data_IF_042514809444
#
_entry.id   IF_042514809444
#
_cell.length_a   1.000
_cell.length_b   1.000
_cell.length_c   1.000
_cell.angle_alpha   90.00
_cell.angle_beta   90.00
_cell.angle_gamma   90.00
#
_symmetry.space_group_name_H-M   'P 1'
#
loop_
_entity.id
_entity.type
_entity.pdbx_description
1 polymer ?
#
# COMPACT_ATOMS: atom_id res chain seq x y z
N UNK A 1 -0.21 -27.21 8.02
CA UNK A 1 0.57 -26.23 8.24
C UNK A 1 -0.81 -25.38 9.28
N UNK A 2 0.14 -24.55 10.08
CA UNK A 2 -1.09 -24.08 10.92
C UNK A 2 -0.89 -22.35 10.48
N UNK A 3 -1.80 -21.77 9.41
CA UNK A 3 -1.63 -20.94 8.78
C UNK A 3 -2.19 -19.76 9.75
N UNK A 4 -3.48 -20.16 10.17
CA UNK A 4 -4.68 -19.62 10.62
C UNK A 4 -4.11 -19.16 11.72
N UNK A 5 -3.18 -20.08 12.74
CA UNK A 5 -2.02 -19.83 14.15
C UNK A 5 -1.23 -18.69 13.67
N UNK A 6 -0.50 -18.58 13.05
CA UNK A 6 0.54 -17.97 12.84
C UNK A 6 -0.47 -16.25 11.93
N UNK A 7 -1.48 -16.04 11.34
CA UNK A 7 -2.05 -15.02 11.41
C UNK A 7 -2.30 -14.55 12.56
N UNK A 8 -3.01 -15.35 13.34
CA UNK A 8 -3.19 -15.10 15.00
C UNK A 8 -2.13 -14.66 15.90
N UNK A 9 -0.82 -14.65 15.34
CA UNK A 9 -0.28 -13.78 16.43
C UNK A 9 0.93 -12.98 15.87
N UNK A 10 0.70 -13.19 14.12
CA UNK A 10 1.22 -11.78 13.43
C UNK A 10 0.11 -10.57 13.74
N UNK A 11 -0.85 -11.01 14.16
CA UNK A 11 -2.45 -9.83 13.73
C UNK A 11 -1.73 -8.99 15.57
N UNK A 12 -1.73 -10.08 16.55
CA UNK A 12 -1.69 -10.17 18.12
C UNK A 12 -0.44 -8.62 18.16
N UNK A 13 0.31 -8.37 17.39
CA UNK A 13 1.75 -7.23 16.86
C UNK A 13 0.67 -6.20 16.95
N UNK A 14 -0.59 -6.17 16.49
CA UNK A 14 -1.31 -4.89 15.94
C UNK A 14 -2.68 -4.77 16.65
N UNK A 15 -2.67 -5.30 18.51
CA UNK A 15 -4.02 -5.52 18.79
C UNK A 15 -4.07 -4.11 19.76
N UNK A 16 -5.30 -3.32 19.56
CA UNK A 16 -5.08 -2.29 20.59
C UNK A 16 -4.77 -1.04 20.06
N UNK A 17 -4.14 -1.22 18.63
CA UNK A 17 -3.47 -0.21 17.95
C UNK A 17 -4.76 0.48 17.46
N UNK A 18 -4.71 2.47 17.45
CA UNK A 18 -6.15 2.88 16.54
C UNK A 18 -5.20 3.40 15.47
N UNK A 19 -6.11 2.59 13.94
CA UNK A 19 -4.74 3.32 12.75
C UNK A 19 -6.26 4.14 12.21
N UNK A 20 -5.61 5.36 11.23
CA UNK A 20 -6.55 5.82 10.86
C UNK A 20 -5.87 5.32 8.98
N UNK A 21 -6.71 5.27 8.16
CA UNK A 21 -6.51 5.01 6.66
C UNK A 21 -7.42 6.18 5.84
N UNK A 22 -6.31 7.02 5.29
CA UNK A 22 -6.37 8.38 4.93
C UNK A 22 -6.50 8.30 3.33
N UNK A 23 -7.38 8.72 2.63
CA UNK A 23 -7.84 8.77 1.69
C UNK A 23 -7.70 10.46 1.00
N UNK A 24 -8.08 10.57 -0.17
CA UNK A 24 -7.91 12.19 -0.68
C UNK A 24 -9.47 12.80 -0.23
N UNK A 25 -10.64 12.24 0.56
CA UNK A 25 -11.63 12.78 0.34
C UNK A 25 -12.15 11.88 1.83
N UNK A 26 -11.77 10.68 1.85
CA UNK A 26 -12.17 9.57 2.53
C UNK A 26 -11.24 9.12 3.73
N UNK A 27 -11.80 9.19 4.89
CA UNK A 27 -10.76 9.09 6.13
C UNK A 27 -11.46 8.03 7.07
N UNK A 28 -10.99 7.14 8.12
CA UNK A 28 -11.54 5.82 8.53
C UNK A 28 -10.41 5.86 9.60
N UNK A 29 -11.12 6.13 11.02
CA UNK A 29 -10.65 5.72 12.16
C UNK A 29 -10.89 4.11 12.74
N UNK A 30 -9.92 4.14 12.98
CA UNK A 30 -9.98 1.82 12.59
C UNK A 30 -9.44 1.96 14.09
N UNK A 31 -10.27 0.80 14.99
CA UNK A 31 -9.35 0.24 16.16
C UNK A 31 -8.96 -1.46 15.63
N UNK A 32 -7.90 -1.42 16.06
CA UNK A 32 -7.43 -2.88 15.44
C UNK A 32 -7.53 -3.72 16.80
N UNK A 33 -8.51 -4.81 16.60
CA UNK A 33 -9.02 -5.96 17.86
C UNK A 33 -9.06 -6.94 17.25
N UNK A 34 -8.18 -8.09 17.71
CA UNK A 34 -8.11 -9.62 17.47
C UNK A 34 -9.81 -10.02 17.48
N UNK A 35 -10.57 -9.42 17.79
CA UNK A 35 -11.89 -10.12 17.91
C UNK A 35 -12.63 -9.79 16.64
N UNK A 36 -11.76 -8.82 15.59
CA UNK A 36 -12.60 -8.74 14.35
C UNK A 36 -11.88 -9.53 13.41
N UNK A 37 -10.81 -9.89 13.71
CA UNK A 37 -9.78 -11.16 12.68
C UNK A 37 -10.38 -12.55 12.38
N UNK A 38 -11.22 -12.91 13.19
CA UNK A 38 -11.59 -13.92 13.33
C UNK A 38 -12.97 -14.09 12.10
N UNK A 39 -13.70 -12.84 11.66
CA UNK A 39 -14.56 -12.09 10.88
C UNK A 39 -13.82 -12.39 9.20
N UNK A 40 -12.78 -11.48 9.28
CA UNK A 40 -11.84 -11.07 8.36
C UNK A 40 -11.36 -12.57 7.69
N UNK A 41 -11.01 -13.32 8.43
CA UNK A 41 -10.91 -14.75 8.15
C UNK A 41 -12.10 -15.41 7.38
N UNK A 42 -13.45 -15.27 7.90
CA UNK A 42 -14.26 -16.17 7.56
C UNK A 42 -14.10 -16.98 8.85
N UNK A 43 -14.04 -17.16 9.63
CA UNK A 43 -13.88 -18.59 10.91
C UNK A 43 -15.75 -18.76 11.36
N UNK A 44 -16.54 -17.92 11.00
CA UNK A 44 -17.64 -18.35 12.04
C UNK A 44 -18.20 -19.54 10.50
N UNK A 45 -17.96 -19.70 9.61
CA UNK A 45 -18.55 -20.58 9.27
C UNK A 45 -17.75 -22.47 9.68
N UNK A 46 -17.03 -22.34 10.67
CA UNK A 46 -17.14 -23.28 11.43
C UNK A 46 -18.57 -23.66 12.23
N UNK A 47 -19.19 -23.20 12.51
CA UNK A 47 -20.75 -23.57 12.97
C UNK A 47 -22.05 -23.58 12.47
N UNK A 48 -23.13 -24.40 12.30
CA UNK A 48 -24.42 -24.22 11.50
C UNK A 48 -25.10 -23.43 12.17
N UNK A 49 -25.38 -22.57 13.76
CA UNK A 49 -26.23 -22.06 14.94
C UNK A 49 -25.28 -21.26 15.39
N UNK A 50 -26.12 -19.85 15.18
CA UNK A 50 -25.55 -18.74 15.77
C UNK A 50 -24.33 -17.97 15.30
N UNK A 51 -24.57 -16.59 15.57
CA UNK A 51 -23.48 -15.66 15.39
C UNK A 51 -22.73 -15.88 16.99
N UNK A 52 -21.63 -16.74 16.69
CA UNK A 52 -20.61 -16.48 18.13
C UNK A 52 -20.11 -15.19 17.88
N UNK A 53 -19.93 -14.88 18.79
CA UNK A 53 -19.23 -13.18 19.12
C UNK A 53 -17.71 -13.29 18.48
N UNK A 54 -17.58 -12.33 18.01
CA UNK A 54 -16.30 -12.73 17.56
C UNK A 54 -14.95 -12.66 18.31
N UNK A 55 -14.53 -12.39 19.68
CA UNK A 55 -14.32 -12.57 20.48
C UNK A 55 -14.21 -13.90 21.05
N UNK A 56 -15.36 -14.44 21.21
CA UNK A 56 -15.47 -16.06 21.87
C UNK A 56 -15.29 -17.15 20.31
N UNK A 57 -15.16 -16.64 19.32
CA UNK A 57 -15.02 -17.41 18.27
C UNK A 57 -12.85 -17.11 18.00
N UNK A 58 -12.78 -16.02 18.57
CA UNK A 58 -10.97 -16.01 18.71
C UNK A 58 -10.75 -16.98 19.82
N UNK A 59 -11.11 -16.51 20.61
CA UNK A 59 -11.01 -17.38 21.79
C UNK A 59 -10.52 -19.16 21.58
N UNK A 60 -11.68 -19.08 21.12
CA UNK A 60 -12.08 -20.77 20.85
C UNK A 60 -11.10 -21.34 20.21
N UNK A 61 -10.83 -20.55 18.97
CA UNK A 61 -9.86 -21.35 18.06
C UNK A 61 -8.72 -20.68 18.83
N UNK A 62 -7.96 -20.09 18.87
CA UNK A 62 -6.40 -19.68 19.51
C UNK A 62 -6.29 -20.72 20.60
N UNK A 63 -7.27 -20.60 21.54
CA UNK A 63 -7.10 -21.81 22.97
C UNK A 63 -6.84 -23.09 22.96
N UNK A 64 -8.18 -23.40 21.86
CA UNK A 64 -7.84 -24.48 21.90
C UNK A 64 -6.86 -25.42 20.66
N UNK A 65 -6.29 -24.23 19.92
CA UNK A 65 -5.31 -24.57 19.56
C UNK A 65 -5.39 -25.49 18.35
N UNK A 66 -6.27 -24.98 17.43
CA UNK A 66 -7.23 -25.55 16.43
C UNK A 66 -6.32 -25.53 15.00
N UNK A 67 -5.90 -26.66 14.47
CA UNK A 67 -5.25 -26.33 13.36
C UNK A 67 -6.10 -26.31 12.09
N UNK A 68 -5.66 -26.01 11.14
CA UNK A 68 -6.36 -25.20 9.77
C UNK A 68 -7.14 -26.86 9.28
N UNK A 69 -6.65 -27.92 9.26
CA UNK A 69 -7.44 -28.99 8.67
C UNK A 69 -8.54 -29.02 9.36
N UNK A 70 -8.80 -28.81 11.03
CA UNK A 70 -9.74 -28.97 11.66
C UNK A 70 -10.57 -28.45 11.69
N UNK A 71 -10.50 -27.08 11.49
CA UNK A 71 -11.08 -25.81 10.81
C UNK A 71 -11.90 -26.11 9.65
N UNK A 72 -10.75 -26.33 8.72
CA UNK A 72 -11.43 -26.29 7.34
C UNK A 72 -12.72 -27.78 7.29
N UNK A 73 -12.37 -28.92 8.24
CA UNK A 73 -13.23 -30.43 8.33
C UNK A 73 -14.81 -29.73 8.69
N UNK A 74 -14.82 -28.54 9.81
CA UNK A 74 -15.93 -28.13 10.54
C UNK A 74 -16.52 -27.45 9.23
N UNK A 75 -15.89 -26.29 8.82
CA UNK A 75 -16.57 -26.05 7.62
C UNK A 75 -17.11 -26.79 6.88
N UNK A 76 -16.36 -27.65 6.23
CA UNK A 76 -16.75 -28.49 5.19
C UNK A 76 -17.99 -29.37 5.88
N UNK A 77 -18.08 -29.80 6.90
CA UNK A 77 -19.65 -30.57 7.44
C UNK A 77 -20.36 -29.45 7.81
N UNK A 78 -19.77 -28.19 8.01
CA UNK A 78 -21.59 -27.26 8.54
C UNK A 78 -21.91 -26.16 7.37
N UNK A 79 -20.75 -25.83 6.70
CA UNK A 79 -21.08 -24.42 5.53
C UNK A 79 -20.32 -24.88 4.28
N UNK A 80 -20.36 -26.55 4.04
CA UNK A 80 -19.43 -26.81 2.50
C UNK A 80 -19.27 -25.44 1.76
N UNK A 81 -20.35 -24.75 1.21
CA UNK A 81 -20.36 -23.61 0.16
C UNK A 81 -19.26 -22.47 0.29
N UNK A 82 -19.31 -22.49 1.73
CA UNK A 82 -17.99 -21.07 2.37
C UNK A 82 -16.50 -21.63 2.18
N UNK A 83 -16.24 -22.95 2.13
CA UNK A 83 -14.66 -23.50 2.62
C UNK A 83 -13.95 -23.14 1.54
N UNK A 84 -14.38 -22.82 0.42
CA UNK A 84 -13.39 -22.66 -0.63
C UNK A 84 -13.22 -20.78 -0.17
N UNK A 85 -14.01 -19.65 0.15
CA UNK A 85 -13.76 -18.43 0.06
C UNK A 85 -13.07 -18.62 1.41
N UNK A 86 -13.26 -18.85 2.34
CA UNK A 86 -12.47 -18.81 3.94
C UNK A 86 -10.86 -18.95 3.59
N UNK A 87 -10.60 -20.49 2.66
CA UNK A 87 -9.35 -20.83 2.49
C UNK A 87 -8.61 -19.74 1.70
N UNK A 88 -9.44 -18.18 0.38
CA UNK A 88 -9.11 -17.81 -0.33
C UNK A 88 -8.52 -16.59 0.83
N UNK A 89 -9.35 -16.04 2.09
CA UNK A 89 -9.25 -14.92 2.68
C UNK A 89 -7.97 -15.27 3.84
N UNK A 90 -7.83 -16.70 3.88
CA UNK A 90 -6.57 -16.96 4.95
C UNK A 90 -5.61 -16.48 4.11
N UNK A 91 -5.15 -17.55 2.76
CA UNK A 91 -4.22 -17.28 2.20
C UNK A 91 -3.66 -15.57 1.30
N UNK A 92 -5.27 -14.74 1.24
CA UNK A 92 -4.46 -13.18 1.02
C UNK A 92 -4.70 -12.37 2.00
N UNK A 93 -5.11 -12.51 3.09
CA UNK A 93 -5.43 -11.39 3.87
C UNK A 93 -3.92 -10.85 4.56
N UNK A 94 -3.10 -11.16 4.62
CA UNK A 94 -1.73 -10.87 5.59
C UNK A 94 -1.09 -10.16 4.37
N UNK A 95 -0.79 -10.64 3.09
CA UNK A 95 -0.60 -10.32 1.88
C UNK A 95 -1.35 -8.55 1.76
N UNK A 96 -3.08 -8.46 1.28
CA UNK A 96 -3.41 -7.42 1.52
C UNK A 96 -2.66 -6.28 2.17
N UNK A 97 -3.12 -6.75 3.91
CA UNK A 97 -3.17 -6.05 4.94
C UNK A 97 -1.46 -5.15 4.72
N UNK A 98 -0.32 -6.14 4.24
CA UNK A 98 0.71 -5.15 4.18
C UNK A 98 0.67 -4.16 3.28
N UNK A 99 0.10 -4.23 1.92
CA UNK A 99 -0.48 -3.66 1.03
C UNK A 99 -1.44 -2.74 0.86
N UNK A 100 -1.83 -2.45 2.30
CA UNK A 100 -2.64 -1.47 2.12
C UNK A 100 -2.77 -0.28 1.89
N UNK A 101 -1.55 0.46 1.83
CA UNK A 101 -1.07 1.73 1.50
C UNK A 101 -1.22 2.07 -0.15
N UNK A 102 -1.65 0.64 -0.94
CA UNK A 102 -1.18 0.68 -2.25
C UNK A 102 -2.74 0.50 -2.58
N UNK A 103 -3.75 0.13 -1.76
CA UNK A 103 -5.40 0.22 -1.95
C UNK A 103 -5.75 1.61 -2.37
N UNK A 104 -7.15 1.16 -3.34
CA UNK A 104 -8.40 2.20 -3.32
C UNK A 104 -9.58 1.95 -2.26
N UNK A 105 -10.01 3.06 -2.18
CA UNK A 105 -11.51 3.53 -1.28
C UNK A 105 -12.42 3.36 -2.50
N UNK A 106 -13.45 2.56 -2.39
CA UNK A 106 -14.45 2.22 -3.04
C UNK A 106 -15.36 2.45 -2.25
N UNK A 107 -16.68 3.07 -2.66
CA UNK A 107 -17.90 3.28 -1.61
C UNK A 107 -19.05 1.80 -2.15
N UNK A 108 -19.37 0.94 -1.56
CA UNK A 108 -20.05 0.01 -1.61
C UNK A 108 -21.67 -0.15 -2.20
N UNK A 109 -21.73 -0.70 -3.96
CA UNK A 109 -22.99 -0.63 -4.39
C UNK A 109 -23.53 -1.19 -4.58
N UNK A 110 -23.33 -2.55 -4.36
CA UNK A 110 -24.39 -3.93 -4.44
C UNK A 110 -25.38 -4.01 -3.59
N UNK A 111 -26.62 -3.37 -3.60
CA UNK A 111 -27.40 -3.30 -2.65
C UNK A 111 -28.36 -4.51 -2.10
N UNK A 112 -28.21 -5.50 -2.94
CA UNK A 112 -28.03 -6.83 -2.42
C UNK A 112 -27.18 -7.62 -1.67
N UNK A 113 -26.33 -7.17 -1.14
CA UNK A 113 -25.27 -7.56 0.06
C UNK A 113 -26.11 -7.49 1.19
N UNK A 114 -25.59 -8.61 2.10
CA UNK A 114 -25.64 -8.15 3.52
C UNK A 114 -24.60 -7.92 4.73
N UNK A 115 -23.62 -7.69 3.63
CA UNK A 115 -22.11 -6.85 4.10
C UNK A 115 -22.96 -5.33 4.39
N UNK A 116 -22.29 -4.95 5.97
CA UNK A 116 -22.92 -3.90 6.65
C UNK A 116 -21.64 -2.21 5.78
N UNK A 117 -20.56 -2.72 5.10
CA UNK A 117 -19.44 -1.93 5.15
C UNK A 117 -19.97 -1.28 3.88
N UNK A 118 -19.92 0.14 3.98
CA UNK A 118 -20.36 1.24 3.16
C UNK A 118 -19.16 1.53 1.98
N UNK A 119 -17.39 1.15 2.49
CA UNK A 119 -16.57 1.26 1.77
C UNK A 119 -16.06 -0.06 1.95
N UNK A 120 -15.41 -0.11 0.84
CA UNK A 120 -14.06 -1.51 0.80
C UNK A 120 -12.65 -0.36 0.43
N UNK A 121 -11.55 -0.97 0.93
CA UNK A 121 -10.04 -0.71 0.77
C UNK A 121 -10.21 -2.20 -0.43
N UNK A 122 -9.55 -2.17 -1.52
CA UNK A 122 -9.77 -2.70 -2.70
C UNK A 122 -8.54 -2.49 -3.63
N UNK A 123 -7.90 -3.80 -3.73
CA UNK A 123 -6.11 -4.22 -3.94
C UNK A 123 -7.23 -4.96 -5.11
N UNK A 124 -6.40 -5.12 -6.59
CA UNK A 124 -6.90 -5.54 -7.75
C UNK A 124 -5.39 -6.07 -8.48
N UNK A 125 -5.33 -7.09 -8.57
CA UNK A 125 -4.00 -7.93 -9.28
C UNK A 125 -4.91 -8.79 -10.46
N UNK A 126 -4.28 -9.19 -11.46
CA UNK A 126 -4.38 -9.65 -12.80
C UNK A 126 -5.67 -10.93 -12.66
N UNK A 127 -5.51 -11.81 -11.31
CA UNK A 127 -6.75 -12.78 -11.16
C UNK A 127 -7.92 -12.74 -10.05
N UNK A 128 -7.20 -11.72 -9.41
CA UNK A 128 -8.56 -11.18 -7.82
C UNK A 128 -8.63 -10.21 -7.56
N UNK A 129 -9.27 -9.82 -6.88
CA UNK A 129 -10.12 -8.54 -6.56
C UNK A 129 -9.95 -8.56 -5.16
N UNK A 130 -9.33 -8.35 -3.85
CA UNK A 130 -9.11 -8.65 -2.98
C UNK A 130 -9.78 -7.16 -1.93
N UNK A 131 -10.55 -7.33 -1.17
CA UNK A 131 -11.49 -6.12 -0.60
C UNK A 131 -11.62 -6.29 0.91
N UNK A 132 -11.27 -5.32 1.37
CA UNK A 132 -11.37 -4.74 2.77
C UNK A 132 -12.68 -4.21 3.40
N UNK A 133 -13.82 -4.82 3.82
CA UNK A 133 -14.41 -4.26 3.90
C UNK A 133 -14.61 -3.28 5.28
N UNK A 134 -15.29 -2.27 4.82
CA UNK A 134 -14.79 -0.42 6.45
C UNK A 134 -16.56 -0.35 6.70
N UNK A 135 -16.54 -0.41 7.88
CA UNK A 135 -18.33 -0.35 8.13
C UNK A 135 -18.04 0.87 9.60
N UNK A 136 -19.46 1.50 9.43
CA UNK A 136 -19.08 2.43 10.45
C UNK A 136 -20.62 2.35 11.42
N UNK A 137 -20.44 2.83 12.70
CA UNK A 137 -21.11 3.02 13.63
C UNK A 137 -21.42 4.66 13.72
N UNK A 138 -22.24 5.43 14.57
CA UNK A 138 -22.11 6.09 15.35
C UNK A 138 -20.79 6.96 15.97
N UNK A 139 -20.56 5.78 16.25
CA UNK A 139 -19.11 6.61 17.31
C UNK A 139 -17.71 5.62 16.37
N UNK A 140 -17.85 4.77 15.61
CA UNK A 140 -16.33 4.33 15.40
C UNK A 140 -16.40 3.29 13.86
N UNK A 141 -15.38 3.53 13.24
CA UNK A 141 -15.58 2.82 12.00
C UNK A 141 -14.59 1.13 12.42
N UNK A 142 -15.10 0.09 11.66
CA UNK A 142 -14.28 -1.02 11.82
C UNK A 142 -14.32 -1.42 10.73
N UNK A 143 -13.43 -2.93 11.01
CA UNK A 143 -13.25 -3.51 9.62
C UNK A 143 -14.26 -4.58 9.65
N UNK A 144 -14.92 -5.15 8.89
CA UNK A 144 -16.12 -6.08 8.89
C UNK A 144 -15.80 -7.55 8.46
N UNK A 145 -15.43 -7.11 7.26
CA UNK A 145 -14.80 -8.56 6.38
C UNK A 145 -14.04 -8.58 5.67
N UNK A 146 -13.33 -9.24 5.10
CA UNK A 146 -12.19 -9.61 3.92
C UNK A 146 -12.70 -10.19 2.80
N UNK A 147 -12.75 -10.21 1.20
CA UNK A 147 -13.01 -10.61 0.51
C UNK A 147 -11.72 -10.85 -0.42
N UNK A 148 -12.37 -11.90 -1.28
CA UNK A 148 -11.68 -12.22 -2.36
C UNK A 148 -12.34 -12.77 -3.25
N UNK A 149 -12.07 -11.99 -5.02
CA UNK A 149 -13.70 -12.39 -5.48
C UNK A 149 -12.95 -12.16 -7.37
N UNK A 150 -13.30 -13.15 -7.74
CA UNK A 150 -13.08 -12.55 -9.48
C UNK A 150 -13.56 -11.33 -10.19
N UNK A 151 -14.32 -10.83 -9.41
CA UNK A 151 -15.53 -9.77 -9.93
C UNK A 151 -15.34 -8.71 -9.24
N UNK A 152 -16.06 -7.48 -9.59
CA UNK A 152 -16.04 -6.15 -8.75
C UNK A 152 -17.44 -5.61 -8.28
N UNK A 153 -18.21 -6.66 -8.42
CA UNK A 153 -19.90 -6.54 -8.20
C UNK A 153 -20.19 -6.06 -6.76
N UNK A 154 -19.31 -5.84 -5.87
CA UNK A 154 -19.23 -5.25 -5.00
C UNK A 154 -18.91 -3.77 -4.74
N UNK A 155 -18.21 -3.16 -5.91
CA UNK A 155 -17.37 -1.67 -6.05
C UNK A 155 -18.16 -1.16 -7.77
N UNK A 156 -18.84 -2.03 -8.13
CA UNK A 156 -19.17 -2.20 -9.88
C UNK A 156 -19.72 -0.34 -9.84
N UNK A 157 -19.36 0.04 -10.86
CA UNK A 157 -20.01 1.78 -10.90
C UNK A 157 -20.08 2.46 -9.81
N UNK A 158 -19.08 2.69 -8.51
CA UNK A 158 -18.86 3.14 -7.97
C UNK A 158 -18.49 4.64 -8.21
N UNK A 159 -18.92 5.88 -7.79
CA UNK A 159 -18.71 7.06 -8.09
C UNK A 159 -17.34 7.93 -6.88
N UNK A 160 -16.98 6.78 -6.17
CA UNK A 160 -15.78 6.82 -5.19
C UNK A 160 -14.19 6.36 -5.56
N UNK A 161 -13.83 7.12 -5.86
CA UNK A 161 -12.40 6.17 -6.85
C UNK A 161 -11.10 6.47 -5.21
N UNK A 162 -11.24 6.67 -4.37
CA UNK A 162 -9.81 7.63 -3.24
C UNK A 162 -8.85 6.07 -3.37
N UNK A 163 -7.44 7.14 -3.61
CA UNK A 163 -6.09 6.21 -3.37
C UNK A 163 -6.65 6.18 -1.84
N UNK A 164 -5.59 5.22 -1.17
CA UNK A 164 -5.14 5.44 0.26
C UNK A 164 -3.60 6.44 0.02
N UNK A 165 -3.53 7.24 0.57
CA UNK A 165 -2.29 8.16 0.26
C UNK A 165 -1.81 8.28 1.64
N UNK A 166 -1.93 7.91 2.89
CA UNK A 166 -1.50 7.73 3.95
C UNK A 166 -1.51 6.54 5.06
N UNK A 167 -1.07 6.00 6.13
CA UNK A 167 -2.06 5.54 7.19
C UNK A 167 -1.08 5.56 7.94
N UNK A 168 -2.07 6.51 9.35
CA UNK A 168 -0.86 6.60 11.04
C UNK A 168 -1.51 5.62 11.64
N UNK A 169 -0.93 5.45 13.03
CA UNK A 169 -1.21 4.87 13.82
C UNK A 169 -1.32 6.53 14.91
N UNK A 170 -2.43 6.15 16.17
CA UNK A 170 -2.73 7.46 17.13
C UNK A 170 -1.99 6.49 18.31
N UNK A 171 -0.59 7.46 18.86
CA UNK A 171 -0.36 6.89 20.04
C UNK A 171 -0.97 7.40 21.20
N UNK A 172 -0.40 6.88 22.03
CA UNK A 172 -1.22 7.46 23.66
C UNK A 172 -1.42 8.95 23.98
N UNK A 173 -0.46 9.71 23.77
CA UNK A 173 -0.27 11.43 23.52
C UNK A 173 -0.98 11.99 22.74
N UNK A 174 -1.74 10.99 21.52
CA UNK A 174 -2.62 11.68 20.57
C UNK A 174 -2.11 12.28 19.16
N UNK A 175 -0.41 11.90 19.27
CA UNK A 175 0.25 12.04 18.49
C UNK A 175 0.21 11.17 16.94
N UNK A 176 -0.03 11.26 16.43
CA UNK A 176 0.14 10.30 14.98
C UNK A 176 1.36 9.93 14.31
N UNK A 177 1.85 8.87 13.94
CA UNK A 177 2.89 8.44 12.95
C UNK A 177 2.85 7.56 11.87
N UNK A 178 3.04 7.38 10.84
CA UNK A 178 3.72 7.06 10.28
C UNK A 178 3.32 5.12 10.18
N UNK A 179 2.23 4.35 9.93
CA UNK A 179 1.75 2.77 10.56
C UNK A 179 2.00 2.28 9.05
N UNK A 180 2.12 0.53 9.52
CA UNK A 180 2.41 -0.25 8.09
C UNK A 180 2.23 -1.70 8.91
N UNK A 181 1.65 -2.37 8.16
CA UNK A 181 0.96 -3.95 8.71
C UNK A 181 2.44 -4.72 8.43
N UNK A 182 3.39 -4.63 7.39
CA UNK A 182 4.84 -4.76 7.14
C UNK A 182 5.50 -4.48 8.04
N UNK A 183 6.39 -5.52 8.72
CA UNK A 183 7.21 -4.96 9.75
C UNK A 183 8.61 -4.50 8.99
N UNK A 184 9.10 -5.10 8.03
CA UNK A 184 10.03 -4.51 6.89
C UNK A 184 9.87 -2.71 6.74
N UNK A 185 8.74 -2.54 6.29
CA UNK A 185 8.46 -1.54 6.03
C UNK A 185 8.22 -0.36 7.38
N UNK A 186 7.25 -1.11 8.76
CA UNK A 186 7.45 -0.09 9.73
C UNK A 186 8.74 -0.03 10.34
N UNK A 187 9.78 -0.44 10.57
CA UNK A 187 10.87 -0.51 10.87
C UNK A 187 11.78 1.06 9.92
N UNK A 188 11.59 1.00 8.85
CA UNK A 188 11.69 1.90 7.91
C UNK A 188 11.41 3.39 8.11
N UNK A 189 10.18 3.23 8.56
CA UNK A 189 9.20 4.63 8.81
C UNK A 189 9.53 5.03 10.11
N UNK A 190 9.51 3.99 11.40
CA UNK A 190 10.13 4.32 12.35
C UNK A 190 11.29 5.57 12.66
N UNK A 191 12.39 5.28 11.71
CA UNK A 191 13.55 5.82 11.05
C UNK A 191 12.91 7.47 10.75
N UNK A 192 12.21 7.50 9.77
CA UNK A 192 11.76 8.92 9.51
C UNK A 192 11.88 9.72 10.24
N UNK A 193 12.62 11.05 9.59
CA UNK A 193 12.01 12.39 11.04
C UNK A 193 10.84 13.01 10.31
N UNK A 194 9.75 12.25 10.90
CA UNK A 194 8.48 12.44 10.39
C UNK A 194 7.98 14.18 10.41
N UNK A 195 7.74 14.79 9.52
CA UNK A 195 6.63 16.10 9.62
C UNK A 195 5.46 15.70 9.05
N UNK A 196 5.11 15.03 9.82
CA UNK A 196 3.61 14.41 8.72
C UNK A 196 2.78 16.03 8.76
N UNK A 197 2.37 15.63 7.65
CA UNK A 197 1.57 16.56 7.06
C UNK A 197 0.60 16.57 5.95
N UNK A 198 -0.22 15.46 6.28
CA UNK A 198 -1.51 14.70 5.79
C UNK A 198 -2.40 15.71 4.84
N UNK A 199 -2.60 17.10 5.32
CA UNK A 199 -3.32 17.84 4.02
C UNK A 199 -2.55 18.76 3.14
N UNK A 200 -0.92 18.76 2.99
CA UNK A 200 -0.09 18.84 2.80
C UNK A 200 0.01 18.26 1.06
N UNK A 201 0.07 16.85 1.61
CA UNK A 201 0.46 15.95 0.72
C UNK A 201 -0.88 15.20 0.14
N UNK A 202 -2.40 15.40 0.92
CA UNK A 202 -3.06 15.31 -0.10
C UNK A 202 -3.92 16.30 -1.22
N UNK A 203 -3.38 17.29 -0.63
CA UNK A 203 -3.59 18.63 -1.47
C UNK A 203 -2.13 18.61 -2.83
N UNK A 204 -0.94 18.24 -2.71
CA UNK A 204 -0.14 17.69 -3.62
C UNK A 204 -0.53 16.45 -4.75
N UNK A 205 -1.32 15.31 -3.66
CA UNK A 205 -1.71 14.08 -4.55
C UNK A 205 -2.95 14.99 -5.92
N UNK A 206 -3.58 15.91 -5.22
CA UNK A 206 -4.90 16.18 -6.10
C UNK A 206 -4.19 16.96 -7.15
N UNK A 207 -3.29 18.05 -6.94
CA UNK A 207 -2.55 18.85 -7.75
C UNK A 207 -1.92 18.74 -9.15
N UNK A 208 -1.44 17.82 -8.50
CA UNK A 208 -0.36 16.73 -9.22
C UNK A 208 -1.07 15.52 -10.09
N UNK A 209 -2.07 15.31 -9.80
CA UNK A 209 -2.48 13.87 -10.42
C UNK A 209 -1.40 12.45 -9.99
N UNK A 210 -0.83 12.56 -8.56
CA UNK A 210 0.13 12.29 -8.67
C UNK A 210 -0.22 9.99 -8.57
N UNK A 211 -1.11 9.99 -8.11
CA UNK A 211 -1.61 8.93 -7.79
C UNK A 211 -1.92 8.21 -9.09
N UNK A 212 -2.02 8.72 -10.12
CA UNK A 212 -2.45 8.52 -11.56
C UNK A 212 -1.09 8.64 -12.21
N UNK A 213 -0.44 8.98 -12.24
CA UNK A 213 1.17 8.85 -12.71
C UNK A 213 1.66 7.24 -12.65
N UNK A 214 1.81 6.75 -13.81
CA UNK A 214 2.88 5.61 -14.15
C UNK A 214 4.65 5.64 -14.49
N UNK A 215 4.93 7.15 -14.30
CA UNK A 215 6.50 7.03 -14.47
C UNK A 215 7.25 6.91 -12.92
N UNK A 216 6.38 6.27 -11.68
CA UNK A 216 7.32 5.97 -10.69
C UNK A 216 7.73 4.62 -10.89
N UNK A 217 8.95 4.76 -9.85
CA UNK A 217 9.48 3.21 -9.61
C UNK A 217 9.34 2.75 -8.01
N UNK A 218 9.87 1.98 -8.10
CA UNK A 218 9.90 1.31 -6.21
C UNK A 218 11.15 0.56 -6.25
N UNK A 219 11.73 1.63 -4.98
CA UNK A 219 12.64 1.06 -4.40
C UNK A 219 12.77 0.62 -2.89
N UNK A 220 13.31 -0.34 -2.44
CA UNK A 220 13.12 -1.08 -1.38
C UNK A 220 11.34 -0.47 -0.49
N UNK A 221 10.92 -1.16 -1.23
CA UNK A 221 9.20 -0.97 -1.01
C UNK A 221 8.63 0.07 -1.19
N UNK A 222 9.52 1.61 -1.41
CA UNK A 222 8.97 2.68 -1.42
C UNK A 222 8.56 3.50 -2.55
N UNK A 223 8.00 4.29 -3.07
CA UNK A 223 7.09 4.38 -4.67
C UNK A 223 8.16 5.80 -4.48
N UNK A 224 8.83 5.84 -5.76
CA UNK A 224 9.48 7.14 -6.02
C UNK A 224 9.05 7.87 -7.34
N UNK A 225 9.16 9.12 -7.65
CA UNK A 225 8.67 10.06 -8.86
C UNK A 225 9.75 10.43 -9.02
N UNK A 226 10.53 10.35 -10.50
CA UNK A 226 11.28 11.36 -11.09
C UNK A 226 10.66 12.71 -11.35
N UNK A 227 11.52 13.56 -10.79
CA UNK A 227 11.26 15.15 -10.28
C UNK A 227 11.96 16.15 -11.61
N UNK A 228 12.92 15.99 -11.43
CA UNK A 228 14.25 16.46 -12.24
C UNK A 228 15.75 16.65 -12.03
N UNK A 229 16.28 16.74 -13.33
CA UNK A 229 17.59 17.11 -12.87
C UNK A 229 18.33 18.13 -12.10
N UNK A 230 19.09 18.70 -11.53
CA UNK A 230 19.60 19.82 -11.26
C UNK A 230 20.00 20.88 -12.06
N UNK A 231 19.65 22.37 -12.09
CA UNK A 231 19.65 23.16 -12.66
C UNK A 231 21.25 23.96 -12.38
N UNK A 232 21.32 24.74 -13.55
CA UNK A 232 22.58 25.37 -13.67
C UNK A 232 23.25 26.21 -12.70
N UNK A 233 22.18 27.06 -11.54
CA UNK A 233 22.10 26.79 -10.09
C UNK A 233 23.06 26.25 -9.35
N UNK A 234 22.28 25.39 -9.37
CA UNK A 234 22.66 24.06 -8.34
C UNK A 234 23.69 23.53 -8.63
N UNK A 235 24.19 23.26 -9.92
CA UNK A 235 25.38 22.45 -10.48
C UNK A 235 26.47 22.88 -10.42
N UNK A 236 26.10 24.51 -9.96
CA UNK A 236 27.90 25.35 -9.51
C UNK A 236 27.76 25.72 -7.91
N UNK A 237 26.49 25.08 -7.34
CA UNK A 237 27.13 25.47 -5.60
C UNK A 237 28.04 24.56 -5.43
N UNK A 238 28.92 25.30 -4.28
CA UNK A 238 29.90 24.13 -3.50
C UNK A 238 29.42 23.31 -2.58
N UNK A 239 29.75 22.67 -2.31
CA UNK A 239 29.47 21.83 -1.05
C UNK A 239 29.00 21.99 0.13
N UNK A 240 29.41 23.56 0.80
CA UNK A 240 28.70 24.01 2.04
C UNK A 240 27.28 25.07 1.38
N UNK A 241 27.18 25.76 0.48
CA UNK A 241 26.07 25.79 -0.45
C UNK A 241 25.02 24.89 -0.53
N UNK A 242 25.06 23.54 -0.94
CA UNK A 242 24.25 22.55 -1.08
C UNK A 242 23.85 21.71 0.24
N UNK A 243 24.78 21.78 1.09
CA UNK A 243 24.45 21.04 2.35
C UNK A 243 23.81 21.82 3.64
N UNK A 244 23.34 23.24 3.02
CA UNK A 244 21.99 23.36 3.36
C UNK A 244 21.04 22.74 3.70
N UNK A 245 20.71 22.68 2.29
CA UNK A 245 19.36 22.16 1.73
C UNK A 245 19.76 20.32 2.16
N UNK A 246 20.40 19.92 2.56
CA UNK A 246 20.48 18.72 2.78
C UNK A 246 20.31 17.86 4.21
N UNK A 247 19.53 17.11 4.39
CA UNK A 247 19.24 16.06 5.35
C UNK A 247 19.26 14.90 5.07
N UNK A 248 19.70 13.91 6.30
CA UNK A 248 19.74 12.41 6.53
C UNK A 248 18.32 11.84 7.18
N UNK A 249 17.69 11.07 6.30
CA UNK A 249 16.47 10.63 7.60
C UNK A 249 17.05 9.26 7.90
N UNK A 250 16.55 8.62 8.34
CA UNK A 250 17.16 7.29 9.00
C UNK A 250 16.29 5.90 7.76
N UNK A 251 15.87 6.40 6.69
CA UNK A 251 15.97 5.37 5.55
C UNK A 251 17.03 5.44 4.92
N UNK A 252 18.24 6.27 4.39
CA UNK A 252 18.99 5.83 4.30
C UNK A 252 20.11 6.48 4.86
N UNK A 253 21.00 5.81 6.28
CA UNK A 253 22.10 6.69 6.64
C UNK A 253 23.08 6.05 5.91
N UNK A 254 24.14 6.60 6.46
CA UNK A 254 25.24 7.08 5.72
C UNK A 254 26.68 5.62 5.55
N UNK A 255 25.83 4.55 5.90
CA UNK A 255 26.35 3.42 4.80
C UNK A 255 26.03 3.08 3.60
N UNK A 256 25.61 3.60 3.15
CA UNK A 256 24.91 3.45 1.82
C UNK A 256 26.29 2.91 0.83
N UNK A 257 26.72 1.96 0.69
CA UNK A 257 27.41 1.75 -0.45
C UNK A 257 27.90 2.32 -1.41
N UNK A 258 28.47 2.17 -2.50
CA UNK A 258 28.47 2.64 -4.15
C UNK A 258 27.58 1.51 -4.40
N UNK A 259 27.38 0.12 -4.37
CA UNK A 259 26.51 -0.76 -5.12
C UNK A 259 24.89 -0.31 -4.85
N UNK A 260 24.51 0.44 -3.38
CA UNK A 260 22.91 0.89 -3.49
C UNK A 260 23.03 1.74 -4.02
N UNK A 261 23.55 2.65 -4.42
CA UNK A 261 23.53 4.19 -4.89
C UNK A 261 23.29 3.37 -6.86
N UNK A 262 23.95 2.46 -7.19
CA UNK A 262 23.91 1.98 -8.51
C UNK A 262 22.33 0.76 -8.68
N UNK A 263 21.89 -0.06 -7.26
CA UNK A 263 20.69 -0.25 -7.47
C UNK A 263 19.45 0.47 -7.47
N UNK A 264 19.90 1.71 -7.01
CA UNK A 264 18.39 2.75 -6.88
C UNK A 264 18.15 3.10 -8.68
N UNK A 265 19.78 3.38 -9.09
CA UNK A 265 19.47 4.31 -10.36
C UNK A 265 18.94 2.68 -11.17
N UNK A 266 19.79 1.60 -11.23
CA UNK A 266 18.85 0.40 -12.13
C UNK A 266 17.62 0.35 -11.95
N UNK A 267 16.71 0.90 -10.61
CA UNK A 267 15.30 1.03 -10.66
C UNK A 267 14.38 2.07 -11.83
N UNK A 268 15.35 3.25 -11.46
CA UNK A 268 14.92 4.73 -12.03
C UNK A 268 14.45 4.32 -13.92
N UNK A 269 13.55 4.41 -14.19
CA UNK A 269 13.11 4.35 -16.05
C UNK A 269 13.77 5.03 -16.73
N UNK A 270 14.45 4.51 -17.79
CA UNK A 270 15.50 4.77 -18.99
C UNK A 270 14.85 6.29 -19.35
N UNK A 271 13.91 6.74 -19.11
CA UNK A 271 13.07 7.95 -19.70
C UNK A 271 14.06 9.20 -18.53
N UNK A 272 14.03 8.82 -17.55
CA UNK A 272 14.79 9.76 -16.55
C UNK A 272 15.34 9.43 -15.75
N UNK A 273 16.81 8.60 -16.26
CA UNK A 273 18.07 8.29 -15.71
C UNK A 273 18.39 10.08 -15.34
N UNK A 274 18.40 10.85 -16.41
CA UNK A 274 19.23 12.00 -16.17
C UNK A 274 18.53 12.95 -15.07
N UNK A 275 17.98 12.51 -14.06
CA UNK A 275 17.13 13.07 -12.86
C UNK A 275 18.20 12.80 -11.75
N UNK A 276 18.46 13.77 -10.74
CA UNK A 276 18.66 14.25 -9.86
C UNK A 276 18.06 14.09 -8.74
N UNK A 277 16.71 15.09 -8.92
CA UNK A 277 15.77 14.58 -7.44
C UNK A 277 14.68 13.63 -7.95
N UNK A 278 14.40 13.04 -6.95
CA UNK A 278 13.35 12.23 -7.10
C UNK A 278 12.65 12.65 -5.58
N UNK A 279 10.71 12.37 -5.88
CA UNK A 279 10.13 12.38 -4.94
C UNK A 279 9.95 11.06 -4.27
N UNK A 280 9.58 10.97 -3.04
CA UNK A 280 9.26 9.71 -2.41
C UNK A 280 7.90 10.17 -1.99
N UNK A 281 6.32 9.12 -2.08
CA UNK A 281 5.02 9.55 -1.84
C UNK A 281 5.10 8.60 -0.60
N UNK A 282 5.82 7.93 0.62
CA UNK A 282 5.30 7.73 1.69
C UNK A 282 6.05 8.74 2.80
N UNK A 283 7.45 9.23 2.69
CA UNK A 283 7.92 10.40 3.11
C UNK A 283 7.37 11.48 2.81
N UNK A 284 6.71 11.82 2.07
CA UNK A 284 6.89 12.88 1.62
C UNK A 284 7.47 14.05 1.06
N UNK A 285 9.00 13.57 1.05
CA UNK A 285 10.22 14.23 0.87
C UNK A 285 10.69 14.10 -0.56
N UNK A 286 11.74 15.43 -1.12
CA UNK A 286 11.87 14.89 -2.14
C UNK A 286 14.20 14.51 -1.45
N UNK A 287 14.65 13.86 -2.83
CA UNK A 287 15.69 13.23 -2.42
C UNK A 287 16.96 13.41 -3.51
N UNK A 288 17.56 13.99 -2.94
CA UNK A 288 18.85 13.74 -4.42
C UNK A 288 19.98 12.39 -4.03
N UNK A 289 20.66 11.38 -4.96
CA UNK A 289 21.77 11.02 -4.99
C UNK A 289 23.13 11.76 -4.74
N UNK A 290 23.56 11.54 -3.86
CA UNK A 290 25.22 11.85 -3.59
C UNK A 290 26.04 10.59 -3.75
N UNK A 291 27.43 10.82 -3.96
CA UNK A 291 28.59 10.16 -3.59
C UNK A 291 28.27 9.35 -2.29
N UNK A 292 27.79 10.67 -1.48
CA UNK A 292 27.33 9.64 0.24
C UNK A 292 25.87 8.92 0.14
N UNK A 293 25.40 8.57 -1.08
CA UNK A 293 23.57 8.10 -1.01
C UNK A 293 22.91 8.75 -1.40
N UNK A 294 22.00 8.00 -1.25
CA UNK A 294 20.58 8.92 -1.05
C UNK A 294 20.13 10.17 0.45
N UNK A 295 20.16 11.39 -0.12
CA UNK A 295 20.18 12.32 0.73
C UNK A 295 18.30 13.26 0.77
N UNK A 296 17.80 13.45 1.83
CA UNK A 296 16.67 14.32 1.62
C UNK A 296 17.26 16.15 1.62
N UNK A 297 15.97 16.67 0.32
CA UNK A 297 16.44 17.85 0.40
C UNK A 297 15.22 18.82 0.46
N UNK A 298 16.01 19.36 1.87
CA UNK A 298 14.28 20.40 2.30
C UNK A 298 14.29 21.80 1.39
N UNK A 299 15.08 22.57 0.21
CA UNK A 299 15.11 23.80 -0.76
C UNK A 299 13.47 23.98 -1.03
N UNK A 300 12.42 22.62 -1.15
CA UNK A 300 11.20 22.71 -1.17
C UNK A 300 10.57 22.43 0.22
N UNK A 301 9.94 22.65 0.63
CA UNK A 301 8.77 22.15 1.36
C UNK A 301 7.16 23.07 1.73
N UNK A 302 6.36 22.21 2.00
CA UNK A 302 5.23 22.50 1.90
C UNK A 302 4.46 23.19 0.64
N UNK A 303 3.92 24.45 0.77
CA UNK A 303 3.02 24.60 -0.42
C UNK A 303 4.42 24.83 -1.86
N UNK A 304 5.51 25.25 -1.19
CA UNK A 304 6.63 25.45 -2.19
C UNK A 304 6.76 24.07 -2.80
N UNK A 305 6.71 23.07 -2.60
CA UNK A 305 7.32 21.47 -2.58
C UNK A 305 5.98 21.34 -3.65
N UNK A 306 4.89 21.60 -3.59
CA UNK A 306 4.08 21.07 -4.37
C UNK A 306 3.64 22.22 -5.76
N UNK A 307 4.32 23.24 -5.29
CA UNK A 307 4.28 24.03 -6.98
C UNK A 307 5.49 23.82 -7.74
N UNK A 308 6.75 23.40 -6.95
CA UNK A 308 7.81 22.79 -7.79
C UNK A 308 7.23 21.47 -8.59
N UNK A 309 6.74 20.45 -7.96
CA UNK A 309 6.42 19.13 -8.19
C UNK A 309 5.44 19.14 -9.56
N UNK A 310 4.45 19.88 -9.45
CA UNK A 310 3.22 20.02 -9.89
C UNK A 310 4.46 21.05 -11.52
N UNK A 311 5.07 22.00 -11.29
CA UNK A 311 5.82 22.55 -12.41
C UNK A 311 6.68 21.57 -13.25
N UNK A 312 7.47 20.58 -12.48
CA UNK A 312 8.19 19.73 -12.80
C UNK A 312 7.18 18.43 -13.79
N UNK A 313 6.26 17.84 -13.31
CA UNK A 313 5.08 17.33 -13.45
C UNK A 313 4.65 18.05 -14.83
N UNK A 314 4.14 19.11 -15.09
CA UNK A 314 3.32 19.75 -16.26
C UNK A 314 4.53 19.59 -17.00
N UNK A 315 5.68 19.66 -17.08
CA UNK A 315 6.78 20.10 -18.37
C UNK A 315 6.93 18.55 -18.85
N UNK A 316 7.06 17.43 -17.73
CA UNK A 316 6.97 16.23 -18.20
C UNK A 316 5.91 15.73 -19.26
N UNK A 317 5.05 16.26 -18.71
CA UNK A 317 3.82 15.96 -19.64
C UNK A 317 3.33 16.32 -21.02
N UNK A 318 4.37 17.83 -20.82
CA UNK A 318 4.42 18.64 -22.16
C UNK A 318 5.33 17.76 -23.03
N UNK A 319 6.16 17.67 -22.43
CA UNK A 319 7.59 16.79 -23.43
C UNK A 319 7.23 15.47 -23.83
N UNK A 320 6.05 14.91 -22.70
CA UNK A 320 6.06 13.10 -23.40
C UNK A 320 5.07 13.41 -24.92
N UNK A 321 3.88 14.92 -24.92
CA UNK A 321 4.23 14.57 -26.10
C UNK A 321 4.86 15.04 -27.58
N UNK A 322 5.69 15.04 -27.13
CA UNK A 322 7.55 14.90 -28.13
C UNK A 322 8.55 14.07 -27.88
N UNK A 323 8.29 13.14 -26.70
CA UNK A 323 9.12 12.19 -26.73
C UNK A 323 8.67 11.43 -27.99
N UNK A 324 9.53 10.56 -28.69
CA UNK A 324 9.43 9.39 -30.09
C UNK A 324 8.66 8.48 -29.48
N UNK A 325 7.75 8.37 -30.58
CA UNK A 325 6.46 7.30 -30.62
C UNK A 325 7.26 5.24 -29.86
N UNK A 326 8.36 5.79 -30.27
CA UNK A 326 9.40 4.75 -29.88
C UNK A 326 9.36 4.25 -28.79
N UNK A 327 9.67 5.43 -27.85
CA UNK A 327 9.26 5.35 -26.24
C UNK A 327 8.06 4.29 -25.82
N UNK A 328 6.87 5.26 -26.23
CA UNK A 328 5.51 4.85 -26.07
C UNK A 328 5.86 3.30 -26.64
N UNK A 329 5.88 2.77 -27.95
CA UNK A 329 5.76 1.70 -28.20
C UNK A 329 6.88 0.50 -27.42
N UNK A 330 7.97 0.75 -26.83
CA UNK A 330 8.69 0.46 -25.98
C UNK A 330 8.12 0.01 -24.26
N UNK A 331 6.93 1.24 -24.27
CA UNK A 331 6.58 0.54 -22.64
C UNK A 331 5.01 -0.32 -23.11
N UNK A 332 4.44 -0.06 -24.11
CA UNK A 332 3.56 -0.78 -24.46
C UNK A 332 4.17 -2.46 -24.42
N UNK A 333 5.65 -2.84 -25.24
CA UNK A 333 5.96 -3.95 -25.55
C UNK A 333 6.34 -4.54 -24.23
N UNK A 334 6.66 -3.80 -23.20
CA UNK A 334 7.66 -4.41 -21.77
C UNK A 334 6.34 -4.67 -21.08
N UNK A 335 5.51 -4.15 -21.25
CA UNK A 335 3.93 -4.90 -20.46
C UNK A 335 3.03 -5.69 -21.15
N UNK A 336 3.37 -5.94 -22.82
CA UNK A 336 2.74 -7.42 -23.53
C UNK A 336 3.96 -8.32 -23.37
N UNK A 337 5.22 -7.95 -23.10
CA UNK A 337 6.18 -9.16 -22.99
C UNK A 337 6.11 -9.75 -21.32
N UNK A 338 5.69 -8.59 -20.14
CA UNK A 338 5.70 -9.32 -19.12
C UNK A 338 4.52 -10.14 -18.80
N UNK A 339 3.52 -9.73 -19.67
CA UNK A 339 2.48 -10.13 -19.79
C UNK A 339 2.30 -11.89 -20.45
N UNK A 340 3.01 -11.78 -21.51
CA UNK A 340 3.68 -12.84 -21.81
C UNK A 340 4.38 -14.10 -21.73
N UNK A 341 5.57 -13.36 -20.63
CA UNK A 341 6.62 -14.35 -19.93
C UNK A 341 5.65 -15.02 -18.25
N UNK A 342 4.92 -14.00 -18.15
CA UNK A 342 3.89 -14.92 -16.99
C UNK A 342 2.61 -16.05 -17.34
N UNK A 343 2.33 -16.10 -18.95
CA UNK A 343 1.50 -17.02 -19.75
C UNK A 343 2.20 -18.29 -19.96
N UNK A 344 3.65 -17.88 -19.93
CA UNK A 344 4.80 -19.06 -20.99
C UNK A 344 5.30 -20.18 -19.16
N UNK A 345 5.06 -19.36 -18.29
CA UNK A 345 5.32 -19.98 -16.99
C UNK A 345 4.40 -20.70 -16.11
N UNK A 346 3.59 -20.31 -16.77
CA UNK A 346 2.20 -20.88 -16.03
C UNK A 346 1.77 -22.29 -17.30
N UNK A 347 2.01 -22.16 -18.35
CA UNK A 347 2.02 -23.25 -19.17
C UNK A 347 3.07 -24.53 -19.19
N UNK A 348 4.36 -24.34 -18.32
CA UNK A 348 5.30 -25.43 -17.74
C UNK A 348 4.94 -26.38 -17.38
N UNK A 349 3.90 -26.06 -15.83
CA UNK A 349 3.98 -26.77 -14.69
C UNK A 349 3.06 -28.05 -15.40
N UNK A 350 1.90 -27.75 -15.81
CA UNK A 350 0.99 -28.99 -16.49
C UNK A 350 1.68 -30.07 -17.26
N UNK A 351 3.00 -30.15 -17.69
CA UNK A 351 3.16 -31.22 -18.25
C UNK A 351 4.19 -32.00 -17.61
N UNK A 352 4.22 -32.19 -15.88
CA UNK A 352 5.04 -33.06 -15.18
C UNK A 352 3.87 -33.57 -13.80
N UNK A 353 3.48 -34.29 -14.41
CA UNK A 353 2.63 -35.17 -12.84
C UNK A 353 1.82 -35.92 -14.24
#
# INVERSE_FOLDING_TARGET
MNNIQNIFDWYNNFNNKTINIIGLEKEFLIDIDNKNLAHLLGLQYINNTGSIKGRRLYNYIKNSNLSDEQIYQRIASSNPSKLSNVRDRVDNIVGFLKNLHNAKIYEMTNVNSKIKSKFLGVDINDASIRMLGIASTDYEDYLETFLVRTDDLYFRNSQIEDPVISITETLEDGSEKMFSFDENRQLKLDKVSQSLNIDEHRDLVKTTDLNKRENYFVYDGFKYYPVRPWNNEEKKMSLNEISKYLFTDGLFDNEYKSSRIAEFYAQVPDAYKDCDLFYNDTTQNLYFISEKGLQGYSKYQGADLTKELKRCFDLQDKNIGKIKPSVLSQIKEFKEEESKLVKKDNIKIDFER
#
